data_IF_173369000740
#
_entry.id   IF_173369000740
#
_cell.length_a   1.000
_cell.length_b   1.000
_cell.length_c   1.000
_cell.angle_alpha   90.00
_cell.angle_beta   90.00
_cell.angle_gamma   90.00
#
_symmetry.space_group_name_H-M   'P 1'
#
loop_
_entity.id
_entity.type
_entity.pdbx_description
1 polymer ?
#
# COMPACT_ATOMS: atom_id res chain seq x y z
N UNK A 1 -19.11 -0.47 3.51
CA UNK A 1 -17.74 0.08 3.45
C UNK A 1 -17.49 0.84 2.97
N UNK A 2 -16.11 2.03 3.41
CA UNK A 2 -16.57 3.52 3.04
C UNK A 2 -15.75 4.30 4.19
N UNK A 3 -15.73 3.44 5.51
CA UNK A 3 -15.03 4.28 6.75
C UNK A 3 -13.65 3.35 7.68
N UNK A 4 -13.33 2.45 6.54
CA UNK A 4 -11.91 1.69 6.70
C UNK A 4 -10.85 2.53 8.07
N UNK A 5 -10.68 3.65 6.80
CA UNK A 5 -9.44 4.57 7.70
C UNK A 5 -10.48 6.07 8.25
N UNK A 6 -11.63 6.36 8.57
CA UNK A 6 -12.09 7.13 8.93
C UNK A 6 -12.02 6.97 10.02
N UNK A 7 -11.53 8.25 11.13
CA UNK A 7 -11.02 7.84 12.70
C UNK A 7 -12.58 8.00 13.22
N UNK A 8 -13.30 8.84 12.87
CA UNK A 8 -14.63 8.87 14.20
C UNK A 8 -15.92 8.07 13.16
N UNK A 9 -15.94 7.60 12.27
CA UNK A 9 -17.03 6.99 11.89
C UNK A 9 -17.78 7.13 12.74
N UNK A 10 -19.24 7.68 12.52
CA UNK A 10 -20.37 7.05 13.63
C UNK A 10 -20.54 7.77 15.01
N UNK A 11 -19.35 8.21 15.19
CA UNK A 11 -18.99 9.37 16.59
C UNK A 11 -19.63 10.63 16.41
N UNK A 12 -20.61 11.15 17.54
CA UNK A 12 -20.35 12.67 17.83
C UNK A 12 -18.60 13.10 17.81
N UNK A 13 -18.41 14.14 17.01
CA UNK A 13 -17.24 14.71 16.76
C UNK A 13 -16.85 16.19 18.26
N UNK A 14 -17.12 15.45 19.63
CA UNK A 14 -16.47 16.22 20.59
C UNK A 14 -15.62 15.65 20.96
N UNK A 15 -14.58 16.87 21.40
CA UNK A 15 -13.31 16.97 21.35
C UNK A 15 -12.89 15.46 22.50
N UNK A 16 -13.66 15.54 23.43
CA UNK A 16 -13.73 14.20 24.60
C UNK A 16 -13.91 12.86 23.48
N UNK A 17 -14.65 12.82 22.93
CA UNK A 17 -15.54 11.79 21.91
C UNK A 17 -13.75 11.21 21.15
N UNK A 18 -13.34 12.37 20.43
CA UNK A 18 -12.09 12.19 19.70
C UNK A 18 -10.58 11.43 20.70
N UNK A 19 -10.61 12.16 21.46
CA UNK A 19 -9.42 12.18 22.29
C UNK A 19 -9.81 10.39 22.75
N UNK A 20 -10.64 10.24 23.71
CA UNK A 20 -11.22 8.89 23.80
C UNK A 20 -10.82 7.84 23.03
N UNK A 21 -11.18 7.91 21.88
CA UNK A 21 -11.83 7.21 20.59
C UNK A 21 -10.01 6.78 20.34
N UNK A 22 -9.32 8.13 19.93
CA UNK A 22 -8.00 7.91 19.59
C UNK A 22 -7.01 6.93 20.61
N UNK A 23 -7.07 7.29 21.97
CA UNK A 23 -6.82 6.28 22.66
C UNK A 23 -6.64 5.08 22.37
N UNK A 24 -8.11 4.48 22.55
CA UNK A 24 -8.71 2.96 22.20
C UNK A 24 -8.21 2.74 21.19
N UNK A 25 -8.26 3.44 20.02
CA UNK A 25 -7.56 3.03 18.34
C UNK A 25 -5.89 2.95 18.65
N UNK A 26 -4.55 3.71 19.33
CA UNK A 26 -3.43 3.54 19.09
C UNK A 26 -3.81 2.60 19.94
N UNK A 27 -4.31 2.17 21.46
CA UNK A 27 -3.52 0.55 21.75
C UNK A 27 -4.06 -0.24 21.34
N UNK A 28 -5.08 -0.88 20.15
CA UNK A 28 -5.40 -1.86 19.82
C UNK A 28 -5.67 -1.96 18.24
N UNK A 29 -5.41 -0.85 17.13
CA UNK A 29 -4.99 -1.30 16.26
C UNK A 29 -3.67 -0.97 15.32
N UNK A 30 -3.10 -1.02 15.44
CA UNK A 30 -1.45 -0.35 15.54
C UNK A 30 -1.23 -0.67 13.76
N UNK A 31 -1.59 -1.79 13.12
CA UNK A 31 -1.40 -2.35 11.75
C UNK A 31 -2.96 -2.19 10.41
N UNK A 32 -2.61 -1.65 9.59
CA UNK A 32 -3.79 -1.75 8.64
C UNK A 32 -3.19 -2.55 7.17
N UNK A 33 -4.22 -3.11 7.05
CA UNK A 33 -3.78 -4.32 5.82
C UNK A 33 -3.98 -2.68 4.71
N UNK A 34 -3.11 -3.06 3.73
CA UNK A 34 -3.12 -2.10 2.30
C UNK A 34 -3.43 -2.26 1.63
N UNK A 35 -3.26 -4.21 1.03
CA UNK A 35 -3.14 -4.55 -0.01
C UNK A 35 -3.55 -6.07 0.35
N UNK A 36 -5.02 -6.71 -0.38
CA UNK A 36 -5.02 -7.99 -0.69
C UNK A 36 -5.81 -8.68 -1.71
N UNK A 37 -5.86 -9.36 -1.97
CA UNK A 37 -6.39 -10.01 -3.27
C UNK A 37 -7.38 -9.21 -3.98
N UNK A 38 -7.86 -8.42 -3.47
CA UNK A 38 -8.65 -7.49 -4.35
C UNK A 38 -8.54 -6.50 -4.76
N UNK A 39 -7.45 -5.42 -4.61
CA UNK A 39 -6.74 -4.49 -5.15
C UNK A 39 -6.17 -3.64 -4.28
N UNK A 40 -5.34 -2.61 -4.78
CA UNK A 40 -4.20 -1.77 -4.22
C UNK A 40 -5.02 -0.68 -3.35
N UNK A 41 -4.58 -0.65 -2.55
CA UNK A 41 -5.27 0.49 -1.04
C UNK A 41 -4.35 1.41 -0.71
N UNK A 42 -3.34 1.36 -1.38
CA UNK A 42 -2.09 2.32 -0.87
C UNK A 42 -2.33 4.18 -1.52
N UNK A 43 -2.89 3.92 -2.89
CA UNK A 43 -3.22 5.46 -3.37
C UNK A 43 -4.16 5.60 -3.96
N UNK A 44 -4.53 6.42 -4.88
CA UNK A 44 -5.54 7.15 -5.77
C UNK A 44 -4.82 8.51 -5.94
N UNK A 45 -4.75 9.29 -7.31
CA UNK A 45 -4.56 10.29 -7.38
C UNK A 45 -5.50 11.04 -7.85
N UNK A 46 -5.49 12.31 -8.15
CA UNK A 46 -6.65 13.15 -8.44
C UNK A 46 -7.68 13.50 -6.99
N UNK A 47 -7.57 13.69 -5.28
CA UNK A 47 -7.98 14.42 -4.18
C UNK A 47 -8.40 15.39 -4.35
N UNK A 48 -9.45 16.23 -4.27
CA UNK A 48 -9.42 18.25 -4.11
C UNK A 48 -8.75 17.80 -2.89
N UNK A 49 -7.86 19.13 -2.14
CA UNK A 49 -7.44 19.45 -1.32
C UNK A 49 -6.25 18.49 -0.94
N UNK A 50 -5.48 17.47 -1.95
CA UNK A 50 -4.35 16.99 -1.80
C UNK A 50 -3.25 17.49 -2.41
N UNK A 51 -2.60 17.96 -2.47
CA UNK A 51 -1.39 18.84 -3.32
C UNK A 51 -0.22 17.30 -3.45
N UNK A 52 0.28 17.96 -4.86
CA UNK A 52 1.05 16.65 -5.19
C UNK A 52 1.17 16.32 -6.50
N UNK A 53 2.23 15.57 -6.87
CA UNK A 53 2.29 15.59 -8.29
C UNK A 53 1.63 14.13 -8.53
N UNK A 54 0.72 13.64 -9.45
CA UNK A 54 0.18 12.68 -10.18
C UNK A 54 1.80 11.13 -9.73
N UNK A 55 1.37 10.30 -9.03
CA UNK A 55 1.61 8.75 -8.83
C UNK A 55 1.03 7.94 -9.67
N UNK A 56 2.01 7.29 -10.63
CA UNK A 56 1.86 6.36 -12.07
C UNK A 56 1.33 5.08 -11.14
N UNK A 57 1.80 4.44 -10.06
CA UNK A 57 1.95 3.28 -9.43
C UNK A 57 0.29 3.25 -8.15
N UNK A 58 -0.13 4.32 -7.89
CA UNK A 58 -1.51 4.47 -7.44
C UNK A 58 -2.48 3.87 -8.57
N UNK A 59 -2.29 3.68 -9.73
CA UNK A 59 -3.43 2.91 -10.94
C UNK A 59 -2.90 1.74 -11.08
N UNK A 60 -2.18 1.16 -10.11
CA UNK A 60 -1.73 -0.46 -10.41
C UNK A 60 -2.88 -0.85 -9.87
N UNK A 61 -3.82 -2.38 -10.53
CA UNK A 61 -4.46 -2.66 -10.22
C UNK A 61 -5.76 -2.25 -9.25
N UNK A 62 -6.02 -1.17 -9.56
CA UNK A 62 -6.99 -0.54 -8.86
C UNK A 62 -8.71 -1.06 -9.14
N UNK A 63 -9.14 -1.46 -8.30
CA UNK A 63 -10.87 -1.86 -8.59
C UNK A 63 -11.48 -0.16 -8.78
N UNK A 64 -11.53 0.66 -8.39
CA UNK A 64 -12.06 1.45 -8.35
C UNK A 64 -11.45 2.74 -9.26
N UNK A 65 -11.68 2.92 -10.81
CA UNK A 65 -10.92 4.28 -11.62
C UNK A 65 -11.83 5.21 -11.65
N UNK A 66 -11.64 6.13 -11.36
CA UNK A 66 -12.65 8.10 -11.68
C UNK A 66 -13.05 7.56 -12.99
N UNK A 67 -14.23 8.30 -13.25
CA UNK A 67 -14.31 7.70 -14.64
C UNK A 67 -15.05 6.65 -15.42
N UNK A 68 -14.82 5.78 -14.58
CA UNK A 68 -14.95 4.15 -15.28
C UNK A 68 -16.20 3.70 -14.39
N UNK A 69 -17.13 3.33 -15.00
CA UNK A 69 -18.54 2.59 -14.87
C UNK A 69 -18.07 1.22 -14.07
N UNK A 70 -18.48 0.59 -12.94
CA UNK A 70 -18.06 -0.31 -12.70
C UNK A 70 -19.39 -1.16 -12.65
N UNK A 71 -19.79 -2.49 -11.41
CA UNK A 71 -21.11 -3.50 -11.96
C UNK A 71 -21.60 -3.31 -10.66
N UNK A 72 -22.86 -3.13 -10.83
CA UNK A 72 -23.66 -3.55 -9.41
C UNK A 72 -24.72 -4.77 -9.70
N UNK A 73 -24.20 -5.44 -9.05
CA UNK A 73 -25.34 -7.05 -8.93
C UNK A 73 -26.53 -6.56 -8.18
N UNK A 74 -27.41 -7.40 -8.35
CA UNK A 74 -28.96 -7.62 -7.55
C UNK A 74 -28.55 -8.99 -7.14
N UNK A 75 -28.87 -9.49 -5.65
CA UNK A 75 -29.12 -10.90 -5.35
C UNK A 75 -31.14 -11.18 -5.11
N UNK A 76 -31.72 -11.63 -5.75
CA UNK A 76 -32.78 -11.96 -5.22
C UNK A 76 -33.41 -13.41 -5.65
N UNK A 77 -33.95 -13.69 -4.58
CA UNK A 77 -34.72 -15.39 -4.19
C UNK A 77 -35.83 -15.19 -4.98
N UNK A 78 -36.09 -15.25 -6.43
CA UNK A 78 -37.64 -15.98 -7.01
C UNK A 78 -37.75 -17.43 -7.33
N UNK A 79 -38.92 -17.94 -6.73
CA UNK A 79 -39.05 -19.25 -6.95
C UNK A 79 -38.04 -20.13 -6.25
N UNK A 80 -37.62 -20.03 -5.15
CA UNK A 80 -36.91 -21.10 -4.24
C UNK A 80 -35.24 -20.84 -5.39
N UNK A 81 -35.02 -20.21 -6.35
CA UNK A 81 -34.04 -20.29 -6.86
C UNK A 81 -33.25 -18.74 -7.06
N UNK A 82 -32.40 -18.76 -6.37
CA UNK A 82 -30.83 -17.76 -6.33
C UNK A 82 -30.79 -17.11 -7.66
N UNK A 83 -31.22 -16.11 -8.26
CA UNK A 83 -31.45 -15.22 -9.78
C UNK A 83 -30.28 -13.99 -9.38
N UNK A 84 -29.21 -13.56 -9.74
CA UNK A 84 -28.45 -13.04 -9.79
C UNK A 84 -28.68 -12.19 -11.18
N UNK A 85 -28.86 -10.51 -11.45
CA UNK A 85 -28.34 -9.62 -12.18
C UNK A 85 -27.32 -8.65 -11.70
N UNK A 86 -26.54 -8.47 -12.95
CA UNK A 86 -25.77 -7.26 -13.13
C UNK A 86 -26.06 -5.83 -14.18
N UNK A 87 -26.25 -5.01 -13.40
CA UNK A 87 -26.49 -3.88 -14.28
C UNK A 87 -25.09 -2.37 -14.34
N UNK A 88 -25.13 -2.36 -15.22
CA UNK A 88 -23.88 -1.22 -15.52
C UNK A 88 -23.67 0.24 -14.49
N UNK A 89 -23.03 0.38 -13.69
CA UNK A 89 -23.40 1.32 -12.64
C UNK A 89 -22.98 2.56 -13.00
N UNK A 90 -23.00 3.66 -12.55
CA UNK A 90 -22.74 5.32 -12.79
C UNK A 90 -21.40 5.31 -12.42
N UNK A 91 -20.13 6.35 -13.65
CA UNK A 91 -18.89 6.18 -13.31
C UNK A 91 -18.43 6.21 -11.89
N UNK A 92 -17.34 5.64 -11.08
CA UNK A 92 -16.80 6.22 -9.86
C UNK A 92 -16.92 8.09 -10.24
N UNK A 93 -16.99 8.34 -9.20
CA UNK A 93 -16.14 9.74 -8.84
C UNK A 93 -15.99 10.27 -7.35
N UNK A 94 -15.26 11.09 -7.21
CA UNK A 94 -14.69 11.75 -5.45
C UNK A 94 -15.60 11.65 -5.20
N UNK A 95 -15.66 11.27 -3.69
CA UNK A 95 -16.88 11.70 -2.58
C UNK A 95 -17.19 13.29 -2.73
N UNK A 96 -18.43 13.56 -2.42
CA UNK A 96 -18.53 15.11 -1.61
C UNK A 96 -17.92 15.09 -0.29
N UNK A 97 -17.62 16.42 0.05
CA UNK A 97 -17.16 16.94 1.32
C UNK A 97 -18.45 16.14 2.69
N UNK A 98 -17.71 15.69 3.99
CA UNK A 98 -18.40 15.19 4.11
C UNK A 98 -19.40 13.88 4.26
N UNK A 99 -19.01 13.17 2.80
CA UNK A 99 -19.52 11.79 2.53
C UNK A 99 -18.36 10.76 2.07
N UNK A 100 -19.06 9.80 3.29
CA UNK A 100 -17.83 8.64 3.06
C UNK A 100 -17.79 7.80 1.52
N UNK A 101 -16.69 7.42 1.37
CA UNK A 101 -16.48 6.20 0.37
C UNK A 101 -18.05 5.34 0.42
N UNK A 102 -17.88 4.64 -0.69
CA UNK A 102 -19.01 3.39 -0.95
C UNK A 102 -18.66 2.96 -2.01
N UNK A 103 -19.06 1.52 -2.57
CA UNK A 103 -18.67 0.68 -3.78
C UNK A 103 -17.64 0.03 -4.01
N UNK A 104 -16.49 0.65 -2.85
CA UNK A 104 -15.31 -0.19 -2.95
C UNK A 104 -15.07 -1.78 -3.70
N UNK A 105 -15.80 -2.80 -3.14
CA UNK A 105 -15.67 -3.89 -3.50
C UNK A 105 -16.10 -4.23 -4.67
N UNK A 106 -17.02 -3.25 -5.16
CA UNK A 106 -18.10 -3.23 -6.58
C UNK A 106 -17.49 -2.61 -7.16
N UNK A 107 -15.97 -1.89 -7.50
CA UNK A 107 -15.81 -0.95 -8.72
C UNK A 107 -16.56 -0.27 -8.84
N UNK A 108 -17.59 0.73 -8.46
CA UNK A 108 -18.36 1.94 -8.49
C UNK A 108 -18.32 2.87 -7.61
N UNK A 109 -19.50 3.57 -6.82
CA UNK A 109 -19.77 4.62 -6.32
C UNK A 109 -18.88 5.55 -6.32
N UNK A 110 -18.11 6.21 -5.01
CA UNK A 110 -17.49 7.42 -4.58
C UNK A 110 -16.09 6.86 -4.19
N UNK A 111 -14.82 7.39 -4.13
CA UNK A 111 -13.47 7.43 -4.01
C UNK A 111 -13.29 8.33 -2.98
N UNK A 112 -13.25 7.82 -1.33
CA UNK A 112 -12.82 8.90 -0.75
C UNK A 112 -11.33 9.38 -0.26
N UNK A 113 -10.94 10.33 0.43
CA UNK A 113 -9.59 9.98 0.72
C UNK A 113 -8.97 9.47 1.92
N UNK A 114 -10.08 8.85 2.90
CA UNK A 114 -9.59 7.71 3.61
C UNK A 114 -9.91 6.48 3.56
N UNK A 115 -10.30 6.61 2.10
CA UNK A 115 -10.42 4.98 1.68
C UNK A 115 -8.67 4.22 1.19
N UNK A 116 -7.71 5.18 1.39
CA UNK A 116 -6.40 4.98 0.79
C UNK A 116 -5.47 5.16 1.90
N UNK A 117 -4.68 4.37 1.92
CA UNK A 117 -3.91 4.59 2.92
C UNK A 117 -3.04 5.30 3.17
N UNK A 118 -2.16 5.81 1.81
CA UNK A 118 -1.37 7.25 2.17
C UNK A 118 -2.06 8.59 2.47
N UNK A 119 -3.45 8.53 1.73
CA UNK A 119 -4.56 9.52 2.12
C UNK A 119 -4.86 9.90 3.47
N UNK A 120 -4.99 8.27 4.00
CA UNK A 120 -5.54 8.46 5.45
C UNK A 120 -4.36 8.76 6.66
N UNK A 121 -3.31 8.68 6.22
CA UNK A 121 -2.21 9.18 7.04
C UNK A 121 -2.20 10.83 6.98
N UNK A 122 -2.57 11.65 5.86
CA UNK A 122 -2.55 12.54 6.10
C UNK A 122 -3.88 13.27 7.22
N UNK A 123 -5.05 11.96 7.20
CA UNK A 123 -6.08 12.70 8.29
C UNK A 123 -5.31 12.67 9.53
N UNK A 124 -4.45 11.92 9.58
CA UNK A 124 -3.94 11.57 11.10
C UNK A 124 -2.88 12.87 11.35
N UNK A 125 -2.38 13.42 10.42
CA UNK A 125 -1.59 14.55 10.83
C UNK A 125 -2.54 15.98 11.15
N UNK A 126 -3.76 15.97 10.45
CA UNK A 126 -4.54 16.34 10.67
C UNK A 126 -5.18 17.05 12.06
N UNK A 127 -5.67 15.81 12.21
CA UNK A 127 -6.06 15.63 13.38
C UNK A 127 -4.95 15.20 14.79
N UNK A 128 -3.88 15.17 14.61
CA UNK A 128 -2.39 15.25 15.43
C UNK A 128 -2.66 17.50 15.44
N UNK A 129 -2.41 18.12 14.56
CA UNK A 129 -2.52 19.21 14.64
C UNK A 129 -3.47 19.67 15.44
N UNK A 130 -4.95 19.33 15.32
CA UNK A 130 -5.92 19.43 15.86
C UNK A 130 -6.45 19.16 17.65
N UNK A 131 -5.75 17.75 17.42
CA UNK A 131 -6.21 17.81 18.78
C UNK A 131 -4.89 16.94 19.88
N UNK A 132 -4.09 17.37 19.16
CA UNK A 132 -2.68 16.78 19.70
C UNK A 132 -2.43 15.28 19.83
N UNK A 133 -3.41 14.33 18.93
CA UNK A 133 -2.96 13.14 18.92
C UNK A 133 -3.82 12.45 17.45
N UNK A 134 -2.83 11.40 16.85
CA UNK A 134 -2.87 11.18 15.37
C UNK A 134 -3.71 9.57 15.62
N UNK A 135 -5.07 9.39 15.27
CA UNK A 135 -5.82 8.68 15.30
C UNK A 135 -5.73 7.45 14.20
N UNK A 136 -4.82 7.82 13.00
CA UNK A 136 -4.74 7.24 11.74
C UNK A 136 -2.68 6.42 11.87
N UNK A 137 -2.22 6.05 12.90
CA UNK A 137 -0.65 6.21 12.88
C UNK A 137 -0.89 4.79 12.86
N UNK A 138 -0.50 4.57 11.60
CA UNK A 138 -1.00 3.09 11.21
C UNK A 138 -0.07 2.23 10.31
N UNK A 139 0.70 1.06 10.98
CA UNK A 139 2.02 0.61 10.06
C UNK A 139 1.46 -0.37 9.09
N UNK A 140 2.06 -0.62 7.87
CA UNK A 140 1.80 -1.28 6.75
C UNK A 140 1.65 -2.78 6.79
N UNK A 141 0.86 -3.27 6.34
CA UNK A 141 0.73 -4.75 6.06
C UNK A 141 0.21 -5.19 5.02
N UNK A 142 0.17 -6.35 4.50
CA UNK A 142 -0.37 -6.81 3.01
C UNK A 142 -0.46 -8.08 3.41
N UNK A 143 -2.10 -8.77 2.87
CA UNK A 143 -1.94 -10.40 3.13
C UNK A 143 -2.81 -10.93 1.90
N UNK A 144 -2.37 -12.50 2.03
CA UNK A 144 -3.49 -13.30 0.79
C UNK A 144 -4.53 -13.85 1.76
N UNK A 145 -5.67 -13.31 1.12
CA UNK A 145 -6.89 -13.95 1.53
C UNK A 145 -7.40 -14.93 0.32
N UNK A 146 -7.08 -15.92 -0.01
CA UNK A 146 -7.95 -17.29 -0.47
C UNK A 146 -8.55 -18.17 0.02
N UNK A 147 -9.76 -17.85 -0.08
CA UNK A 147 -10.29 -18.94 0.25
C UNK A 147 -10.22 -20.37 -0.09
N UNK A 148 -8.98 -20.63 0.13
CA UNK A 148 -8.55 -21.97 -0.41
C UNK A 148 -7.69 -22.60 0.18
N UNK A 149 -7.42 -22.16 1.48
CA UNK A 149 -6.27 -23.02 2.60
C UNK A 149 -4.97 -22.48 2.10
N UNK A 150 -4.97 -21.68 1.32
CA UNK A 150 -3.23 -21.60 0.71
C UNK A 150 -2.69 -20.48 1.26
N UNK A 151 -2.10 -20.27 2.21
CA UNK A 151 -1.71 -19.03 2.98
C UNK A 151 -0.13 -19.04 1.90
N UNK A 152 0.20 -17.63 1.90
CA UNK A 152 1.36 -17.13 1.21
C UNK A 152 1.39 -17.81 -0.48
N UNK A 153 0.40 -18.54 -0.92
CA UNK A 153 0.61 -18.36 -2.37
C UNK A 153 0.00 -17.68 -3.02
N UNK A 154 1.39 -16.57 -3.05
CA UNK A 154 1.31 -15.15 -3.79
C UNK A 154 1.84 -15.09 -4.86
N UNK A 155 2.66 -16.43 -5.89
CA UNK A 155 3.11 -16.22 -6.83
C UNK A 155 2.15 -16.45 -8.42
N UNK A 156 1.99 -15.11 -9.05
CA UNK A 156 1.40 -14.60 -10.42
C UNK A 156 1.41 -16.65 -10.77
N UNK A 157 2.69 -16.81 -11.15
CA UNK A 157 2.74 -17.82 -12.22
C UNK A 157 2.11 -19.38 -11.29
N UNK A 158 2.21 -19.51 -10.14
CA UNK A 158 1.43 -20.50 -9.74
C UNK A 158 -0.32 -20.10 -8.99
N UNK A 159 -0.60 -19.16 -9.55
CA UNK A 159 -2.18 -18.60 -8.41
C UNK A 159 -3.16 -19.85 -9.25
N UNK A 160 -3.82 -20.07 -8.65
CA UNK A 160 -4.91 -20.87 -8.38
C UNK A 160 -5.91 -20.77 -8.80
N UNK A 161 -6.03 -19.42 -8.18
CA UNK A 161 -7.31 -18.31 -7.97
C UNK A 161 -7.70 -18.58 -6.58
N UNK A 162 -8.83 -17.47 -6.51
CA UNK A 162 -9.19 -17.32 -5.00
C UNK A 162 -10.92 -17.99 -4.04
N UNK A 163 -11.36 -18.16 -5.14
CA UNK A 163 -12.77 -19.09 -4.73
C UNK A 163 -12.45 -19.98 -5.57
N UNK A 164 -13.86 -20.75 -4.97
CA UNK A 164 -14.28 -22.42 -5.56
C UNK A 164 -14.45 -22.24 -7.46
N UNK A 165 -14.78 -21.18 -7.78
CA UNK A 165 -15.04 -21.17 -9.22
C UNK A 165 -13.79 -20.71 -10.05
N UNK A 166 -12.61 -20.64 -9.45
CA UNK A 166 -11.42 -20.19 -10.15
C UNK A 166 -10.08 -21.62 -10.13
N UNK A 167 -10.56 -21.69 -9.50
CA UNK A 167 -9.59 -23.29 -9.23
C UNK A 167 -9.28 -23.64 -11.02
N UNK A 168 -9.28 -23.35 -11.99
CA UNK A 168 -9.33 -23.56 -13.31
C UNK A 168 -9.29 -22.31 -13.72
N UNK A 169 -8.07 -22.35 -15.00
CA UNK A 169 -8.03 -21.64 -15.78
C UNK A 169 -9.34 -20.63 -16.67
N UNK A 170 -10.31 -21.46 -16.90
CA UNK A 170 -11.47 -20.89 -17.81
C UNK A 170 -12.35 -20.04 -16.37
N UNK A 171 -12.02 -20.75 -15.24
CA UNK A 171 -13.03 -19.54 -14.22
C UNK A 171 -12.20 -18.86 -13.99
N UNK A 172 -10.45 -18.65 -14.27
CA UNK A 172 -10.51 -18.03 -13.87
C UNK A 172 -10.22 -16.51 -14.67
N UNK A 173 -10.09 -16.67 -15.77
CA UNK A 173 -10.50 -15.66 -16.53
C UNK A 173 -11.78 -15.36 -16.66
N UNK A 174 -12.80 -15.49 -16.60
CA UNK A 174 -14.67 -15.10 -16.36
C UNK A 174 -14.31 -13.69 -15.67
N UNK A 175 -15.41 -13.35 -15.88
CA UNK A 175 -15.75 -11.88 -15.32
C UNK A 175 -16.36 -11.89 -14.07
N UNK A 176 -16.19 -10.91 -13.22
CA UNK A 176 -16.76 -11.24 -11.94
C UNK A 176 -18.28 -10.63 -12.13
N UNK A 177 -19.06 -11.18 -10.67
CA UNK A 177 -20.35 -10.99 -10.88
C UNK A 177 -20.57 -9.82 -9.99
N UNK A 178 -20.16 -9.95 -8.70
CA UNK A 178 -20.50 -9.20 -7.64
C UNK A 178 -18.97 -7.81 -7.08
N UNK A 179 -17.95 -8.67 -6.65
CA UNK A 179 -17.26 -8.43 -6.33
C UNK A 179 -15.78 -8.96 -6.70
N UNK A 180 -14.36 -8.44 -6.77
CA UNK A 180 -13.31 -8.61 -7.72
C UNK A 180 -13.31 -10.11 -7.37
N UNK A 181 -13.05 -10.66 -8.83
CA UNK A 181 -12.83 -12.14 -8.29
C UNK A 181 -12.86 -12.15 -10.36
N UNK A 182 -12.20 -13.83 -10.76
CA UNK A 182 -12.01 -14.17 -11.80
C UNK A 182 -10.65 -13.24 -12.41
N UNK A 183 -10.89 -12.44 -13.39
CA UNK A 183 -9.90 -11.67 -14.26
C UNK A 183 -9.56 -10.55 -13.37
N UNK A 184 -10.35 -10.02 -12.37
CA UNK A 184 -9.70 -8.98 -11.47
C UNK A 184 -9.56 -9.12 -10.27
N UNK A 185 -9.15 -10.56 -10.16
CA UNK A 185 -8.59 -11.28 -9.15
C UNK A 185 -7.46 -10.81 -9.23
N UNK A 186 -6.47 -11.25 -8.08
CA UNK A 186 -4.48 -11.09 -8.31
C UNK A 186 -4.26 -12.01 -6.84
N UNK A 187 -2.87 -12.39 -6.42
CA UNK A 187 -2.57 -13.56 -5.55
C UNK A 187 -2.64 -12.93 -4.00
N UNK A 188 -2.52 -11.74 -4.38
CA UNK A 188 -2.69 -11.03 -2.73
C UNK A 188 -1.11 -10.97 -2.22
N UNK A 189 -0.90 -10.69 -1.00
CA UNK A 189 0.17 -10.13 -0.73
C UNK A 189 1.09 -10.94 0.74
N UNK A 190 1.78 -10.18 0.96
CA UNK A 190 2.37 -11.19 2.32
C UNK A 190 2.77 -10.26 3.73
N UNK A 191 2.83 -10.40 4.78
CA UNK A 191 3.23 -9.86 6.12
C UNK A 191 4.47 -10.08 6.38
N UNK A 192 5.03 -8.78 6.38
CA UNK A 192 6.46 -9.25 7.09
C UNK A 192 6.12 -8.22 8.42
N UNK A 193 7.53 -9.18 9.65
CA UNK A 193 7.67 -8.50 10.35
C UNK A 193 8.91 -8.37 11.00
N UNK A 194 9.67 -7.49 11.50
CA UNK A 194 10.90 -7.80 11.85
C UNK A 194 11.02 -8.04 13.46
N UNK A 195 11.29 -8.72 13.97
CA UNK A 195 11.31 -9.07 15.23
C UNK A 195 12.78 -9.58 15.90
N UNK A 196 13.42 -9.65 16.52
CA UNK A 196 14.66 -9.90 17.62
C UNK A 196 14.51 -11.42 17.42
N UNK A 197 13.71 -12.22 17.32
CA UNK A 197 13.28 -13.85 17.49
C UNK A 197 11.90 -14.24 17.03
N UNK A 198 11.81 -15.27 16.71
CA UNK A 198 10.69 -16.06 16.43
C UNK A 198 9.77 -16.51 17.61
N UNK A 199 9.49 -15.55 18.16
CA UNK A 199 8.70 -16.44 19.17
C UNK A 199 7.33 -15.11 19.40
N UNK A 200 6.06 -15.50 19.98
CA UNK A 200 4.50 -14.99 19.85
C UNK A 200 5.34 -13.91 20.77
N UNK A 201 5.65 -13.73 21.56
CA UNK A 201 5.76 -12.53 22.01
C UNK A 201 6.28 -11.24 21.12
N UNK A 202 7.41 -11.74 20.76
CA UNK A 202 8.41 -10.54 19.92
C UNK A 202 7.72 -10.12 18.66
N UNK A 203 7.14 -10.94 18.43
CA UNK A 203 6.07 -10.86 17.12
C UNK A 203 4.79 -10.12 16.95
N UNK A 204 4.45 -10.05 17.95
CA UNK A 204 3.35 -9.03 19.11
C UNK A 204 4.09 -7.80 19.03
N UNK A 205 4.83 -8.01 20.19
CA UNK A 205 5.60 -6.55 19.99
C UNK A 205 6.11 -5.55 18.72
N UNK A 206 6.43 -6.47 17.76
CA UNK A 206 6.98 -5.68 16.75
C UNK A 206 5.95 -5.36 15.62
N UNK A 207 4.58 -6.23 15.97
CA UNK A 207 3.43 -5.52 15.38
C UNK A 207 3.26 -4.28 16.32
N UNK A 208 3.01 -4.15 16.95
CA UNK A 208 2.63 -2.90 17.98
C UNK A 208 3.26 -2.13 18.20
N UNK A 209 4.82 -2.06 17.42
CA UNK A 209 5.52 -0.86 17.54
C UNK A 209 5.59 -0.78 15.78
N UNK A 210 4.74 -1.44 15.01
CA UNK A 210 4.65 -1.30 13.47
C UNK A 210 6.09 -1.17 13.09
N UNK A 211 6.73 -2.26 13.65
CA UNK A 211 8.12 -2.47 12.83
C UNK A 211 7.69 -3.72 11.61
N UNK A 212 6.71 -3.50 11.04
CA UNK A 212 6.16 -4.45 9.56
C UNK A 212 6.29 -3.74 8.34
N UNK A 213 5.87 -4.52 7.37
CA UNK A 213 5.67 -4.30 6.43
C UNK A 213 4.70 -5.34 5.54
N UNK A 214 4.02 -4.76 4.44
CA UNK A 214 3.42 -5.33 3.56
C UNK A 214 4.20 -5.44 1.71
N UNK A 215 3.84 -6.79 1.37
CA UNK A 215 4.43 -6.81 0.23
C UNK A 215 3.30 -7.48 -1.09
N UNK A 216 2.71 -6.88 -2.38
CA UNK A 216 2.11 -7.17 -3.06
C UNK A 216 1.98 -8.95 -3.78
N UNK A 217 2.83 -9.33 -3.39
CA UNK A 217 3.24 -11.01 -3.29
C UNK A 217 4.68 -11.39 -2.96
N UNK A 218 5.32 -11.07 -3.93
CA UNK A 218 6.80 -11.26 -3.64
C UNK A 218 7.65 -11.07 -2.11
N UNK A 219 8.49 -12.17 -1.81
CA UNK A 219 9.17 -11.73 -0.43
C UNK A 219 10.04 -10.64 -0.64
N UNK A 220 9.97 -9.98 -1.16
CA UNK A 220 10.75 -8.37 -0.91
C UNK A 220 11.30 -7.97 0.57
N UNK A 221 12.38 -8.04 0.51
CA UNK A 221 12.42 -7.68 2.37
C UNK A 221 13.02 -5.73 2.41
N UNK A 222 12.36 -5.12 2.44
CA UNK A 222 11.96 -3.90 2.90
C UNK A 222 12.38 -3.55 4.05
N UNK A 223 13.88 -2.35 4.35
CA UNK A 223 14.08 -1.66 5.74
C UNK A 223 14.25 -0.12 5.33
N UNK A 224 13.70 0.54 6.55
CA UNK A 224 13.65 1.70 6.66
C UNK A 224 14.22 2.45 8.02
N UNK A 225 14.71 3.20 8.12
CA UNK A 225 15.37 4.09 9.73
C UNK A 225 15.08 5.53 9.40
N UNK A 226 15.30 6.31 10.63
CA UNK A 226 16.05 7.17 9.80
C UNK A 226 16.94 8.01 10.90
N UNK A 227 17.68 9.12 10.83
CA UNK A 227 18.16 9.53 11.97
C UNK A 227 18.73 10.90 11.40
N UNK A 228 19.48 12.28 12.25
CA UNK A 228 19.87 13.45 12.04
C UNK A 228 21.15 12.87 11.32
N UNK A 229 21.93 12.00 11.62
CA UNK A 229 23.13 11.90 12.07
C UNK A 229 23.61 10.76 11.16
N UNK A 230 22.66 10.06 10.10
CA UNK A 230 23.57 8.64 9.55
C UNK A 230 24.68 9.31 8.76
N UNK A 231 25.68 9.10 8.38
CA UNK A 231 26.68 9.07 7.44
C UNK A 231 26.46 8.32 5.92
N UNK A 232 26.52 9.63 4.82
CA UNK A 232 26.23 9.31 3.45
C UNK A 232 26.72 7.70 3.26
N UNK A 233 27.44 7.08 3.88
CA UNK A 233 27.99 5.88 3.18
C UNK A 233 27.73 4.47 3.42
N UNK A 234 26.97 4.55 5.02
CA UNK A 234 26.21 3.76 5.75
C UNK A 234 26.01 2.66 4.78
N UNK A 235 25.29 2.59 3.48
CA UNK A 235 24.85 1.70 2.49
C UNK A 235 26.26 0.52 2.72
N UNK A 236 27.52 0.92 2.73
CA UNK A 236 28.62 -0.10 2.40
C UNK A 236 29.07 -0.34 3.55
N UNK A 237 29.08 -0.29 5.09
CA UNK A 237 28.93 -0.69 5.90
C UNK A 237 28.35 -1.90 5.93
N UNK A 238 29.01 -3.10 6.47
CA UNK A 238 29.01 -4.51 6.88
C UNK A 238 27.88 -4.93 7.98
N UNK A 239 28.24 -3.44 9.01
CA UNK A 239 27.29 -3.34 10.24
C UNK A 239 26.02 -2.38 10.04
N UNK A 240 25.69 -1.96 8.64
CA UNK A 240 24.77 -0.80 8.43
C UNK A 240 23.34 -1.25 9.53
N UNK A 241 23.09 -2.75 9.48
CA UNK A 241 21.46 -2.42 10.51
C UNK A 241 21.65 -2.11 11.76
N UNK A 242 23.17 -2.54 12.54
CA UNK A 242 23.49 -2.12 13.99
C UNK A 242 23.38 -0.92 14.11
N UNK A 243 24.13 0.05 13.24
CA UNK A 243 24.29 0.97 13.25
C UNK A 243 22.74 1.84 12.77
N UNK A 244 22.02 1.60 12.65
CA UNK A 244 20.82 2.00 12.03
C UNK A 244 19.89 2.01 13.12
N UNK A 245 19.65 0.71 13.62
CA UNK A 245 19.22 0.34 14.83
C UNK A 245 19.59 1.20 15.92
N UNK A 246 20.95 1.36 16.50
CA UNK A 246 21.79 1.82 17.62
C UNK A 246 21.25 3.67 17.18
N UNK A 247 21.46 4.23 15.76
CA UNK A 247 21.53 5.38 15.62
C UNK A 247 20.41 6.17 15.40
N UNK A 248 19.58 5.65 14.99
CA UNK A 248 18.24 6.13 14.52
C UNK A 248 16.89 5.03 15.07
N UNK A 249 15.78 5.70 14.61
CA UNK A 249 14.62 5.25 14.94
C UNK A 249 13.88 4.43 13.33
N UNK A 250 13.66 2.78 14.06
CA UNK A 250 13.47 1.84 12.69
C UNK A 250 11.57 2.53 12.11
N UNK A 251 11.22 2.23 10.95
CA UNK A 251 9.41 1.56 10.66
C UNK A 251 8.65 1.53 11.57
N UNK A 252 7.69 2.05 11.50
CA UNK A 252 6.35 2.21 12.73
C UNK A 252 7.42 3.46 14.09
N UNK A 253 8.14 3.74 14.04
CA UNK A 253 8.73 4.77 15.01
C UNK A 253 8.25 6.14 15.02
N UNK A 254 8.65 7.28 15.29
CA UNK A 254 8.71 8.27 15.68
C UNK A 254 10.14 9.20 15.97
N UNK A 255 10.43 10.32 14.56
CA UNK A 255 11.46 11.05 14.79
C UNK A 255 10.91 12.39 15.16
N UNK A 256 11.43 12.12 16.63
CA UNK A 256 11.00 13.62 17.23
C UNK A 256 11.79 15.05 17.02
N UNK A 257 11.64 15.80 17.01
CA UNK A 257 12.31 17.45 16.73
C UNK A 257 13.83 17.52 17.71
N UNK A 258 13.30 17.04 19.13
CA UNK A 258 14.44 17.26 19.84
C UNK A 258 15.90 16.21 19.43
N UNK A 259 15.40 15.08 18.92
CA UNK A 259 16.48 14.16 18.40
C UNK A 259 17.03 14.77 17.19
N UNK A 260 16.83 15.45 16.38
CA UNK A 260 16.94 16.21 14.89
C UNK A 260 17.69 17.29 15.31
N UNK A 261 17.72 17.77 16.36
CA UNK A 261 18.48 19.55 16.82
C UNK A 261 17.96 20.44 15.30
N UNK A 262 18.90 20.56 14.71
CA UNK A 262 19.10 21.73 13.48
C UNK A 262 19.21 20.80 12.43
N UNK A 263 19.62 19.33 12.55
CA UNK A 263 19.47 18.78 11.00
C UNK A 263 18.49 18.48 10.21
N UNK A 264 18.93 18.25 9.21
CA UNK A 264 17.49 17.37 8.11
C UNK A 264 17.63 15.53 8.60
N UNK A 265 16.55 15.11 8.17
CA UNK A 265 16.23 13.93 8.28
C UNK A 265 17.35 12.87 7.20
N UNK A 266 17.81 12.19 8.11
CA UNK A 266 18.46 11.44 6.63
C UNK A 266 17.50 10.23 6.97
N UNK A 267 16.99 9.09 5.60
CA UNK A 267 16.64 8.12 5.85
C UNK A 267 17.47 7.11 4.86
N UNK A 268 17.61 6.19 6.03
CA UNK A 268 18.34 4.54 5.24
C UNK A 268 17.27 3.94 4.61
N UNK A 269 17.45 3.53 3.16
CA UNK A 269 16.46 2.94 2.62
C UNK A 269 16.90 2.00 1.34
N UNK A 270 16.40 0.83 2.36
CA UNK A 270 17.11 -0.37 1.75
C UNK A 270 16.34 -1.32 1.44
N UNK A 271 16.22 -2.39 0.20
CA UNK A 271 15.42 -3.45 0.31
C UNK A 271 16.51 -4.39 -0.47
N UNK A 272 16.06 -6.10 -0.66
CA UNK A 272 16.52 -7.13 -1.17
C UNK A 272 15.44 -7.55 -1.81
N UNK A 273 15.59 -7.76 -2.98
CA UNK A 273 14.71 -8.74 -3.97
C UNK A 273 13.89 -9.98 -3.30
N UNK A 274 12.93 -10.23 -3.76
CA UNK A 274 12.84 -11.97 -3.31
C UNK A 274 14.09 -12.94 -4.15
N UNK A 275 14.35 -13.81 -2.86
CA UNK A 275 15.53 -14.83 -3.15
C UNK A 275 15.42 -15.59 -4.07
N UNK A 276 14.13 -16.05 -4.19
CA UNK A 276 13.57 -17.24 -5.78
C UNK A 276 14.42 -16.95 -6.60
N UNK A 277 14.76 -18.59 -7.35
CA UNK A 277 15.83 -18.01 -8.36
C UNK A 277 14.66 -17.70 -9.80
N UNK A 278 13.78 -17.79 -9.76
CA UNK A 278 12.79 -16.98 -10.89
C UNK A 278 12.27 -15.50 -10.43
N UNK A 279 12.65 -14.83 -8.98
CA UNK A 279 12.12 -13.88 -8.37
C UNK A 279 12.43 -12.67 -9.83
N UNK A 280 11.42 -11.62 -9.69
CA UNK A 280 11.79 -10.59 -10.83
C UNK A 280 12.41 -9.41 -10.03
N UNK A 281 13.82 -8.72 -10.38
CA UNK A 281 14.43 -7.96 -9.74
C UNK A 281 14.15 -6.79 -9.25
N UNK A 282 14.38 -6.02 -8.02
CA UNK A 282 14.21 -4.49 -8.10
C UNK A 282 14.29 -3.19 -9.35
N UNK A 283 13.57 -3.01 -9.39
CA UNK A 283 13.91 -1.83 -10.23
C UNK A 283 14.16 -0.40 -9.54
N UNK A 284 13.66 0.44 -8.80
CA UNK A 284 13.96 1.37 -7.85
C UNK A 284 13.55 1.00 -6.05
N UNK A 285 13.93 2.18 -5.52
CA UNK A 285 13.44 2.23 -4.37
C UNK A 285 12.88 3.75 -4.77
N UNK A 286 11.59 3.83 -3.53
CA UNK A 286 10.94 5.53 -3.33
C UNK A 286 10.65 5.43 -1.51
N UNK A 287 10.86 6.79 -1.60
CA UNK A 287 10.37 7.18 -0.35
C UNK A 287 9.39 8.53 -0.45
N UNK A 288 8.34 8.29 0.13
CA UNK A 288 6.78 8.73 -0.23
C UNK A 288 6.94 9.47 1.46
N UNK A 289 6.33 11.09 1.18
CA UNK A 289 6.18 11.95 1.68
C UNK A 289 5.04 12.53 1.97
N UNK A 290 4.32 12.15 3.43
CA UNK A 290 3.26 13.35 3.22
C UNK A 290 3.31 14.23 4.51
N UNK A 291 2.56 15.76 4.41
CA UNK A 291 3.22 16.50 5.29
C UNK A 291 1.64 17.29 4.77
N UNK A 292 1.45 18.08 6.56
CA UNK A 292 0.43 19.26 6.73
C UNK A 292 1.31 20.47 6.64
N UNK A 293 1.22 21.65 5.87
CA UNK A 293 1.92 23.05 5.46
C UNK A 293 1.15 24.15 6.95
N UNK A 294 1.67 24.94 7.20
CA UNK A 294 1.03 26.07 7.73
C UNK A 294 -0.11 26.79 7.61
N UNK A 295 -0.62 26.58 6.57
CA UNK A 295 -1.95 26.59 5.98
C UNK A 295 -2.90 25.34 6.88
N UNK A 296 -2.53 24.66 6.73
CA UNK A 296 -3.14 23.33 7.38
C UNK A 296 -3.79 22.37 5.40
N UNK A 297 -2.84 22.64 4.60
CA UNK A 297 -3.56 22.11 3.61
C UNK A 297 -2.44 21.00 3.51
N UNK A 298 -3.21 19.36 3.24
CA UNK A 298 -2.06 18.78 2.49
C UNK A 298 -1.64 18.27 1.70
N UNK A 299 -0.03 17.71 1.65
CA UNK A 299 0.87 17.81 0.75
C UNK A 299 1.08 16.28 0.56
N UNK A 300 1.96 15.39 -0.71
CA UNK A 300 2.61 14.82 -0.91
C UNK A 300 3.43 14.97 -2.09
N UNK A 301 4.66 13.86 -1.53
CA UNK A 301 5.57 13.57 -2.83
C UNK A 301 6.16 12.23 -2.61
N UNK A 302 6.58 11.56 -3.92
CA UNK A 302 7.51 10.43 -4.09
C UNK A 302 8.54 10.99 -4.40
N UNK A 303 9.94 10.62 -3.80
CA UNK A 303 11.45 10.56 -4.21
C UNK A 303 12.04 9.84 -4.66
N UNK A 304 12.04 9.28 -6.27
CA UNK A 304 12.86 8.33 -6.35
C UNK A 304 14.40 8.20 -5.63
N UNK A 305 14.93 7.52 -5.04
CA UNK A 305 15.98 7.36 -3.88
C UNK A 305 17.41 6.35 -4.31
N UNK A 306 16.52 5.34 -5.05
CA UNK A 306 17.50 4.07 -5.35
C UNK A 306 17.32 3.13 -6.63
N UNK A 307 18.01 3.16 -7.88
CA UNK A 307 17.82 2.44 -9.01
C UNK A 307 17.22 3.11 -9.60
N UNK A 308 16.68 3.12 -11.03
CA UNK A 308 16.44 3.25 -12.36
C UNK A 308 15.30 2.66 -12.70
N UNK A 309 13.92 3.27 -13.46
CA UNK A 309 13.57 2.89 -13.85
C UNK A 309 13.40 3.08 -15.57
N UNK A 310 14.54 3.65 -16.17
CA UNK A 310 14.86 3.87 -17.59
C UNK A 310 16.14 2.39 -17.37
N UNK A 311 15.93 1.29 -17.42
CA UNK A 311 16.78 0.27 -16.92
C UNK A 311 16.56 -0.64 -18.03
N UNK A 312 15.49 -0.73 -19.26
CA UNK A 312 15.45 -1.47 -20.22
C UNK A 312 14.43 -2.94 -20.45
N UNK A 313 13.77 -2.93 -18.84
CA UNK A 313 12.78 -4.16 -18.32
C UNK A 313 11.65 -3.96 -18.55
N UNK A 314 10.68 -5.44 -19.25
CA UNK A 314 10.04 -5.64 -19.47
C UNK A 314 9.76 -6.98 -19.74
N UNK A 315 8.45 -7.31 -20.10
CA UNK A 315 7.71 -8.42 -20.21
C UNK A 315 7.65 -8.57 -22.13
N UNK A 316 7.99 -9.47 -22.59
CA UNK A 316 7.77 -9.93 -23.64
C UNK A 316 6.10 -10.87 -23.64
N UNK A 317 4.76 -10.08 -24.16
CA UNK A 317 3.56 -10.12 -24.11
C UNK A 317 3.47 -11.57 -24.98
N UNK A 318 4.37 -11.94 -25.70
CA UNK A 318 3.71 -12.93 -26.51
C UNK A 318 4.60 -14.42 -26.06
N UNK A 319 5.24 -14.49 -24.61
CA UNK A 319 6.55 -15.53 -24.27
C UNK A 319 6.29 -15.30 -22.79
N UNK A 320 5.90 -14.42 -22.59
CA UNK A 320 5.55 -14.18 -20.75
C UNK A 320 7.07 -13.88 -19.94
N UNK A 321 8.18 -13.59 -20.74
CA UNK A 321 9.56 -14.30 -20.43
C UNK A 321 10.00 -12.53 -20.01
N UNK A 322 10.35 -12.19 -18.91
CA UNK A 322 11.06 -10.99 -18.39
C UNK A 322 12.23 -10.80 -18.90
N UNK A 323 12.91 -9.22 -19.09
CA UNK A 323 14.05 -8.97 -20.00
C UNK A 323 14.27 -7.75 -19.12
N UNK A 324 15.58 -7.25 -19.50
CA UNK A 324 16.42 -5.84 -19.10
C UNK A 324 16.98 -6.08 -18.23
N UNK A 325 17.48 -5.03 -17.23
CA UNK A 325 18.64 -5.14 -16.07
C UNK A 325 17.35 -5.07 -14.92
N UNK A 326 18.09 -5.26 -13.38
CA UNK A 326 17.88 -4.89 -12.49
C UNK A 326 18.42 -5.19 -11.49
N UNK A 327 17.96 -5.07 -9.89
CA UNK A 327 19.11 -5.47 -8.75
C UNK A 327 18.40 -6.34 -8.11
N UNK A 328 19.69 -6.99 -7.45
CA UNK A 328 18.94 -7.87 -6.30
C UNK A 328 18.95 -7.71 -4.95
N UNK A 329 19.49 -6.07 -4.80
CA UNK A 329 19.36 -5.50 -4.28
C UNK A 329 19.64 -3.88 -4.02
N UNK A 330 18.65 -2.79 -3.07
CA UNK A 330 19.62 -1.47 -3.36
C UNK A 330 19.18 -0.82 -2.00
N UNK A 331 19.89 0.29 -1.90
CA UNK A 331 20.03 0.84 -0.48
C UNK A 331 20.66 2.57 -0.91
N UNK A 332 20.06 3.10 -0.26
CA UNK A 332 20.41 4.14 -0.55
C UNK A 332 20.46 5.32 1.23
N UNK A 333 21.18 6.40 1.62
CA UNK A 333 21.06 7.44 2.52
C UNK A 333 20.58 8.64 1.99
N UNK A 334 19.42 8.90 2.29
CA UNK A 334 18.46 10.28 1.54
C UNK A 334 18.26 11.18 2.42
N UNK A 335 18.65 12.36 2.09
CA UNK A 335 18.31 13.91 3.20
C UNK A 335 17.12 14.56 2.29
N UNK A 336 16.07 14.53 2.70
CA UNK A 336 14.94 15.56 2.25
C UNK A 336 15.03 17.07 1.95
N UNK A 337 15.50 17.15 0.34
CA UNK A 337 15.72 18.78 0.31
C UNK A 337 15.03 19.53 0.17
N UNK A 338 13.16 18.69 0.93
CA UNK A 338 12.30 20.18 0.75
C UNK A 338 11.31 20.20 2.42
N UNK A 339 12.77 19.00 3.49
CA UNK A 339 12.29 18.87 5.15
C UNK A 339 12.17 20.62 5.64
N UNK A 340 10.78 20.75 6.14
CA UNK A 340 10.46 21.62 7.18
C UNK A 340 10.32 21.27 8.45
N UNK A 341 10.90 21.84 9.64
CA UNK A 341 11.32 21.65 10.90
C UNK A 341 9.58 21.73 11.54
N UNK A 342 8.90 22.58 10.85
CA UNK A 342 7.46 23.21 11.73
C UNK A 342 6.53 22.07 11.06
N UNK A 343 6.59 21.32 9.80
CA UNK A 343 5.35 20.54 9.86
C UNK A 343 5.19 19.22 10.48
N UNK A 344 4.04 18.70 10.44
CA UNK A 344 4.18 17.46 10.62
C UNK A 344 4.53 16.43 9.28
N UNK A 345 4.90 15.70 9.36
CA UNK A 345 5.14 14.49 8.48
C UNK A 345 5.09 13.12 8.76
N UNK A 346 4.65 12.53 7.31
CA UNK A 346 5.13 11.10 7.75
C UNK A 346 6.35 10.69 6.47
N UNK A 347 7.18 9.86 6.48
CA UNK A 347 7.55 9.04 5.56
C UNK A 347 7.64 7.65 5.79
N UNK A 348 7.01 7.06 4.70
CA UNK A 348 7.26 5.01 4.21
C UNK A 348 8.11 5.11 2.71
N UNK A 349 8.50 4.11 3.02
CA UNK A 349 9.27 3.30 1.57
C UNK A 349 8.62 2.76 0.96
N UNK A 350 8.80 2.64 -0.54
CA UNK A 350 8.19 1.69 -1.53
C UNK A 350 9.31 1.38 -2.53
N UNK A 351 9.50 -0.52 -2.39
CA UNK A 351 10.53 -1.25 -3.06
C UNK A 351 9.65 -1.88 -4.39
N UNK A 352 9.70 -1.30 -5.76
CA UNK A 352 9.65 -1.60 -6.93
C UNK A 352 10.25 -2.64 -7.34
N UNK A 353 9.46 -3.86 -7.79
CA UNK A 353 10.35 -4.73 -8.65
C UNK A 353 10.19 -4.20 -10.10
N UNK A 354 10.67 -4.72 -11.37
CA UNK A 354 10.79 -4.52 -12.68
C UNK A 354 9.07 -5.09 -12.56
N UNK A 355 8.76 -4.87 -14.44
CA UNK A 355 7.84 -5.33 -15.02
C UNK A 355 7.53 -7.13 -14.98
N UNK A 356 6.55 -7.72 -14.67
CA UNK A 356 6.50 -8.82 -14.65
C UNK A 356 5.10 -9.22 -15.00
N UNK A 357 5.45 -10.90 -15.55
CA UNK A 357 3.97 -11.38 -16.26
C UNK A 357 2.54 -10.98 -15.47
N UNK A 358 1.28 -10.82 -15.37
CA UNK A 358 0.75 -11.05 -14.47
C UNK A 358 -0.12 -12.22 -14.74
N UNK A 359 -0.58 -13.08 -14.23
CA UNK A 359 -1.41 -14.60 -14.12
C UNK A 359 -1.67 -15.12 -15.39
N UNK A 360 -2.87 -13.49 -15.76
CA UNK A 360 -3.42 -13.95 -16.55
C UNK A 360 -2.75 -13.77 -17.91
N UNK A 361 -2.33 -13.07 -18.27
CA UNK A 361 -1.17 -13.14 -19.11
C UNK A 361 -0.64 -14.24 -19.38
N UNK A 362 -0.15 -15.23 -18.83
CA UNK A 362 0.37 -16.16 -18.37
C UNK A 362 -0.47 -17.50 -18.93
N UNK A 363 -1.80 -17.62 -18.27
CA UNK A 363 -3.06 -18.40 -18.66
C UNK A 363 -3.31 -18.04 -20.28
N UNK A 364 -3.32 -16.77 -20.74
CA UNK A 364 -3.67 -17.05 -22.00
C UNK A 364 -2.60 -17.07 -22.94
N UNK A 365 -1.61 -16.88 -22.54
CA UNK A 365 -0.18 -17.73 -23.66
C UNK A 365 -0.31 -19.02 -23.85
N UNK A 366 -1.12 -19.87 -22.61
CA UNK A 366 -1.09 -21.58 -22.58
C UNK A 366 -2.25 -21.58 -23.30
N UNK A 367 -3.38 -20.84 -23.97
CA UNK A 367 -4.52 -20.89 -24.80
C UNK A 367 -4.03 -21.60 -26.42
N UNK A 368 -4.61 -22.37 -26.83
CA UNK A 368 -3.91 -22.52 -28.33
C UNK A 368 -5.10 -21.05 -29.17
N UNK A 369 -5.01 -20.85 -29.96
CA UNK A 369 -5.44 -19.58 -30.94
C UNK A 369 -7.08 -19.99 -30.82
N UNK A 370 -7.39 -21.23 -31.69
CA UNK A 370 -8.76 -21.34 -31.65
C UNK A 370 -9.42 -20.89 -30.33
N UNK A 371 -9.34 -21.37 -29.39
CA UNK A 371 -9.37 -21.29 -27.65
C UNK A 371 -9.11 -20.34 -26.60
N UNK A 372 -8.75 -19.43 -27.57
CA UNK A 372 -7.87 -18.16 -26.78
C UNK A 372 -9.12 -17.44 -26.20
N UNK A 373 -9.65 -16.75 -24.89
CA UNK A 373 -11.02 -16.40 -24.93
C UNK A 373 -10.47 -14.75 -24.76
N UNK A 374 -11.60 -13.90 -25.23
CA UNK A 374 -11.67 -12.13 -25.40
C UNK A 374 -11.21 -11.64 -24.52
N UNK A 375 -11.37 -11.96 -23.62
CA UNK A 375 -10.88 -11.10 -22.28
C UNK A 375 -9.19 -11.05 -22.21
N UNK A 376 -8.71 -11.85 -23.21
CA UNK A 376 -7.07 -11.89 -23.42
C UNK A 376 -6.30 -10.85 -23.81
N UNK A 377 -7.44 -10.20 -24.90
CA UNK A 377 -7.07 -8.83 -25.67
C UNK A 377 -7.90 -7.57 -24.96
N UNK A 378 -8.44 -8.16 -24.08
CA UNK A 378 -9.00 -6.43 -23.67
C UNK A 378 -7.90 -6.09 -22.66
N UNK A 379 -7.67 -4.84 -23.44
CA UNK A 379 -6.81 -3.63 -22.69
C UNK A 379 -7.61 -3.46 -21.51
N UNK A 380 -8.58 -3.78 -20.60
CA UNK A 380 -9.18 -3.78 -19.50
C UNK A 380 -8.36 -4.47 -18.18
N UNK A 381 -7.37 -5.34 -18.74
CA UNK A 381 -7.06 -6.25 -17.94
C UNK A 381 -5.18 -6.20 -17.97
N UNK A 382 -4.25 -5.49 -16.62
CA UNK A 382 -3.05 -5.41 -17.07
C UNK A 382 -2.66 -6.99 -17.44
N UNK A 383 -2.20 -6.97 -18.58
CA UNK A 383 -0.86 -8.23 -19.09
C UNK A 383 0.21 -8.20 -18.22
N UNK A 384 0.86 -7.12 -17.85
CA UNK A 384 2.06 -6.95 -17.03
C UNK A 384 1.84 -5.60 -15.92
N UNK A 385 2.06 -6.10 -14.67
CA UNK A 385 2.17 -5.78 -13.02
C UNK A 385 3.94 -5.20 -12.41
N UNK A 386 4.01 -4.97 -11.67
CA UNK A 386 5.09 -4.49 -10.92
C UNK A 386 4.70 -4.42 -9.43
N UNK A 387 5.31 -5.89 -9.28
CA UNK A 387 4.68 -6.09 -7.96
C UNK A 387 5.78 -4.87 -6.82
N UNK A 388 5.36 -4.97 -5.77
CA UNK A 388 5.81 -3.65 -4.52
C UNK A 388 5.85 -4.03 -3.28
N UNK A 389 6.58 -3.58 -2.56
CA UNK A 389 6.27 -3.54 -0.65
C UNK A 389 6.43 -2.29 -0.67
N UNK A 390 5.93 -2.03 0.97
CA UNK A 390 5.71 -1.08 1.95
C UNK A 390 6.17 -0.85 3.17
N UNK A 391 7.23 -0.46 3.40
CA UNK A 391 7.84 -0.14 5.16
C UNK A 391 6.73 0.57 5.45
N UNK A 392 6.17 0.27 7.00
CA UNK A 392 5.41 1.47 8.00
C UNK A 392 6.17 2.95 7.64
N UNK A 393 5.41 3.41 8.25
CA UNK A 393 5.73 4.88 7.78
C UNK A 393 6.66 5.28 9.45
N UNK A 394 7.56 6.24 9.22
CA UNK A 394 7.97 7.17 10.09
C UNK A 394 7.16 8.36 10.41
N UNK A 395 7.18 8.26 11.90
CA UNK A 395 6.32 9.76 11.78
C UNK A 395 7.04 10.92 12.34
N UNK A 396 7.09 11.98 11.68
CA UNK A 396 7.51 13.29 12.63
C UNK A 396 6.74 14.42 13.36
N UNK A 397 7.20 14.74 14.48
CA UNK A 397 6.28 15.78 15.25
C UNK A 397 7.24 16.76 15.56
N UNK A 398 7.22 18.00 14.98
CA UNK A 398 7.92 19.37 15.60
C UNK A 398 7.50 19.82 17.20
N UNK A 399 8.80 20.47 17.47
CA UNK A 399 9.30 20.63 18.34
C UNK A 399 7.31 21.46 19.22
N UNK A 400 6.93 22.22 18.59
CA UNK A 400 6.02 22.83 18.92
C UNK A 400 4.63 22.82 18.71
N UNK A 401 4.42 21.69 18.65
CA UNK A 401 3.13 21.02 18.96
C UNK A 401 3.33 20.07 20.20
N UNK A 402 3.09 21.17 21.23
CA UNK A 402 2.50 20.86 22.48
C UNK A 402 1.11 20.35 22.69
N UNK A 403 0.93 19.24 23.11
CA UNK A 403 -0.66 18.84 22.60
C UNK A 403 -1.62 20.02 23.58
N UNK A 404 -2.36 20.67 23.09
CA UNK A 404 -3.12 21.45 24.01
C UNK A 404 -4.12 20.56 25.37
N UNK A 405 -4.21 19.37 25.05
CA UNK A 405 -4.46 18.36 25.95
C UNK A 405 -3.43 18.37 27.45
N UNK A 406 -3.16 18.45 28.61
CA UNK A 406 -2.23 18.00 29.55
C UNK A 406 -2.41 16.32 29.31
N UNK A 407 -1.03 16.07 29.75
CA UNK A 407 -1.18 14.21 29.72
C UNK A 407 -1.48 13.24 30.66
#
# INVERSE_FOLDING_TARGET
NGHLLTPYANLEGTLENKIAYTKQRLAREPLVEMFQHKGSSECANGFAGILGAPDELCEMEQIREIGRPGVTGKVHVKDGKLNITSEVSNPTTFCKDGEPGFGGMQGNGCLHKNDFYRTALLTGLQEQNQIGMNPVKLGAIASTDTHMSTPGAAKESDWRGHIHTEWNKNGRLLSPVFIPSGKLGNPGGLVGAYAPENSRDALFDAMLNRETFGTSGPRIKPRLFASGDYPGNLCDDPRMLEKAYAQGVPMGGDLNAPSLGNSVPKFLVAALADPAADATPLQKLQLIKGWIDAEGNAHNKVFDVAGDAENDAGVDRQTGKRYGRGHSNLCAVFEDPEFNAAETAYYYMRAVENPSPRWSLLDCISYGEAERPDVCDSPKISAVIQEQAWASPIWYTPATTQSPVPQ
#
